data_IF_187427600934
#
_entry.id   IF_187427600934
#
_cell.length_a   1.000
_cell.length_b   1.000
_cell.length_c   1.000
_cell.angle_alpha   90.00
_cell.angle_beta   90.00
_cell.angle_gamma   90.00
#
_symmetry.space_group_name_H-M   'P 1'
#
loop_
_entity.id
_entity.type
_entity.pdbx_description
1 polymer ?
#
# COMPACT_ATOMS: atom_id res chain seq x y z
N UNK A 1 -27.82 -9.61 26.19
CA UNK A 1 -27.68 -8.59 27.39
C UNK A 1 -26.80 -7.96 27.16
N UNK A 2 -26.56 -6.59 27.29
CA UNK A 2 -25.30 -6.29 27.51
C UNK A 2 -25.00 -6.10 28.81
N UNK A 3 -23.38 -6.08 29.69
CA UNK A 3 -23.20 -5.36 30.23
C UNK A 3 -22.10 -4.32 30.45
N UNK A 4 -21.99 -3.36 30.59
CA UNK A 4 -21.14 -2.51 30.47
C UNK A 4 -20.88 -2.53 32.39
N UNK A 5 -19.70 -2.20 32.81
CA UNK A 5 -18.51 -1.99 33.22
C UNK A 5 -17.71 -1.06 33.39
N UNK A 6 -18.10 0.53 33.41
CA UNK A 6 -16.77 1.23 33.41
C UNK A 6 -16.21 1.14 34.86
N UNK A 7 -15.56 1.34 34.86
CA UNK A 7 -14.84 2.34 36.75
C UNK A 7 -13.29 2.53 36.10
N UNK A 8 -13.06 3.60 35.64
CA UNK A 8 -11.63 4.49 36.12
C UNK A 8 -10.90 3.90 37.56
N UNK A 9 -10.18 3.60 37.61
CA UNK A 9 -9.63 3.56 38.97
C UNK A 9 -7.86 4.29 38.77
N UNK A 10 -7.67 4.78 39.49
CA UNK A 10 -6.38 6.19 39.65
C UNK A 10 -5.63 5.55 39.76
N UNK A 11 -4.26 5.50 39.07
CA UNK A 11 -2.88 5.15 39.59
C UNK A 11 -2.50 5.49 41.20
N UNK A 12 -2.47 4.42 42.09
CA UNK A 12 -1.27 5.05 43.06
C UNK A 12 -1.27 3.46 43.79
N UNK A 13 0.60 4.06 43.99
CA UNK A 13 1.48 2.89 44.29
C UNK A 13 1.36 2.32 45.32
N UNK A 14 1.20 0.97 45.78
CA UNK A 14 1.31 0.50 47.19
C UNK A 14 1.44 -1.25 47.23
N UNK A 15 2.90 -1.52 47.31
CA UNK A 15 2.70 -3.40 47.78
C UNK A 15 2.36 -4.34 47.19
N UNK A 16 3.59 -4.66 46.13
CA UNK A 16 3.08 -6.43 45.75
C UNK A 16 3.96 -6.93 46.95
N UNK A 17 2.98 -7.41 47.70
CA UNK A 17 3.55 -8.72 48.31
C UNK A 17 1.74 -9.05 49.06
N UNK A 18 1.37 -10.01 48.68
CA UNK A 18 0.86 -10.57 49.90
C UNK A 18 -0.79 -10.60 49.86
N UNK A 19 -1.47 -10.64 48.73
CA UNK A 19 -2.99 -10.86 48.65
C UNK A 19 -3.12 -11.23 47.27
N UNK A 20 -3.06 -12.80 46.47
CA UNK A 20 -4.64 -13.49 45.64
C UNK A 20 -4.11 -14.62 45.80
N UNK A 21 -4.66 -15.40 47.25
CA UNK A 21 -4.97 -17.27 46.59
C UNK A 21 -6.53 -16.81 46.68
N UNK A 22 -6.31 -16.72 45.08
CA UNK A 22 -7.87 -16.90 44.56
C UNK A 22 -8.77 -17.84 45.03
N UNK A 23 -9.12 -18.16 46.27
CA UNK A 23 -9.37 -19.39 46.60
C UNK A 23 -11.06 -20.02 46.07
N UNK A 24 -10.78 -20.07 44.50
CA UNK A 24 -11.95 -20.68 43.46
C UNK A 24 -12.46 -22.25 43.84
N UNK A 25 -11.56 -22.75 44.43
CA UNK A 25 -11.91 -24.21 44.66
C UNK A 25 -11.92 -25.40 43.89
N UNK A 26 -10.68 -24.67 42.75
CA UNK A 26 -10.39 -25.68 41.65
C UNK A 26 -9.01 -25.74 42.29
N UNK A 27 -8.72 -27.42 42.88
CA UNK A 27 -7.42 -27.69 42.87
C UNK A 27 -6.79 -27.74 42.03
N UNK A 28 -6.25 -26.70 41.42
CA UNK A 28 -5.09 -27.47 40.30
C UNK A 28 -4.21 -28.08 40.73
N UNK A 29 -3.81 -29.53 39.92
CA UNK A 29 -2.26 -30.16 39.90
C UNK A 29 -1.40 -29.29 39.07
N UNK A 30 -0.24 -28.81 40.08
CA UNK A 30 0.93 -27.98 39.47
C UNK A 30 1.62 -28.22 38.41
N UNK A 31 1.69 -29.84 38.62
CA UNK A 31 2.26 -30.07 37.45
C UNK A 31 1.68 -30.12 36.45
N UNK A 32 0.43 -29.80 35.74
CA UNK A 32 -0.37 -29.65 34.63
C UNK A 32 -0.38 -28.33 34.16
N UNK A 33 0.05 -27.38 35.22
CA UNK A 33 0.18 -25.79 35.02
C UNK A 33 1.31 -25.66 34.01
N UNK A 34 1.04 -25.19 32.65
CA UNK A 34 1.99 -25.24 32.01
C UNK A 34 2.69 -23.91 32.09
N UNK A 35 2.02 -22.87 32.48
CA UNK A 35 2.57 -21.39 32.28
C UNK A 35 1.46 -20.52 33.14
N UNK A 36 1.71 -19.01 33.18
CA UNK A 36 1.05 -18.03 33.53
C UNK A 36 1.00 -16.74 32.58
N UNK A 37 -0.22 -16.56 32.36
CA UNK A 37 -0.78 -15.57 31.16
C UNK A 37 -0.46 -14.27 31.47
N UNK A 38 0.76 -13.28 30.80
CA UNK A 38 1.30 -12.18 31.10
C UNK A 38 0.39 -11.22 29.77
N UNK A 39 -0.13 -9.89 29.91
CA UNK A 39 -0.56 -9.11 29.08
C UNK A 39 0.90 -8.49 29.22
N UNK A 40 1.13 -7.46 28.20
CA UNK A 40 2.69 -6.53 27.79
C UNK A 40 1.70 -5.81 27.32
N UNK A 41 1.64 -4.66 28.32
CA UNK A 41 0.81 -3.48 28.04
C UNK A 41 1.64 -2.35 26.70
N UNK A 42 2.64 -2.74 26.53
CA UNK A 42 3.74 -2.44 25.47
C UNK A 42 3.15 -2.10 23.86
N UNK A 43 3.35 -3.61 24.17
CA UNK A 43 3.24 -4.18 22.72
C UNK A 43 1.57 -4.78 22.44
N UNK A 44 0.94 -4.84 23.35
CA UNK A 44 -0.50 -5.08 23.30
C UNK A 44 -0.33 -6.62 23.27
N UNK A 45 0.30 -7.17 23.69
CA UNK A 45 0.85 -8.75 23.16
C UNK A 45 0.05 -10.06 24.60
N UNK A 46 -0.45 -11.18 24.37
CA UNK A 46 -0.73 -11.86 25.37
C UNK A 46 0.56 -12.99 25.95
N UNK A 47 1.50 -12.83 26.51
CA UNK A 47 2.58 -14.19 26.56
C UNK A 47 2.13 -15.14 27.30
N UNK A 48 2.46 -16.08 27.17
CA UNK A 48 2.43 -17.56 28.12
C UNK A 48 4.22 -17.38 28.55
N UNK A 49 4.49 -18.05 29.96
CA UNK A 49 5.38 -17.22 30.87
C UNK A 49 5.53 -19.26 31.32
N UNK A 50 6.47 -19.10 31.24
CA UNK A 50 6.86 -20.73 32.08
C UNK A 50 6.98 -20.25 33.80
N UNK A 51 5.92 -21.19 34.70
CA UNK A 51 5.97 -20.85 35.86
C UNK A 51 7.06 -21.27 37.29
N UNK A 52 8.13 -21.92 36.49
CA UNK A 52 8.89 -22.23 37.67
C UNK A 52 10.45 -21.14 36.94
N UNK A 53 10.48 -21.02 35.99
CA UNK A 53 11.48 -20.07 34.82
C UNK A 53 11.77 -18.79 34.89
N UNK A 54 10.20 -18.45 34.29
CA UNK A 54 9.63 -17.36 34.18
C UNK A 54 10.34 -16.83 32.31
N UNK A 55 10.67 -18.35 31.72
CA UNK A 55 10.62 -17.75 30.07
C UNK A 55 9.57 -18.11 29.61
N UNK A 56 9.48 -17.36 28.63
CA UNK A 56 8.20 -17.34 27.19
C UNK A 56 8.21 -18.66 26.65
N UNK A 57 6.83 -19.20 26.73
CA UNK A 57 6.59 -20.73 26.39
C UNK A 57 5.98 -20.87 24.77
N UNK A 58 5.23 -19.28 25.44
CA UNK A 58 4.42 -19.20 23.88
C UNK A 58 3.57 -18.08 23.61
N UNK A 59 3.03 -17.42 22.57
CA UNK A 59 2.15 -16.26 22.74
C UNK A 59 0.85 -17.16 22.12
N UNK A 60 -0.12 -16.23 22.79
CA UNK A 60 -1.68 -16.10 22.03
C UNK A 60 -2.11 -15.29 20.99
N UNK A 61 -2.33 -16.31 20.03
CA UNK A 61 -2.60 -15.87 18.88
C UNK A 61 -4.08 -16.28 18.20
N UNK A 62 -4.51 -14.90 16.80
CA UNK A 62 -5.70 -15.35 16.76
C UNK A 62 -5.81 -15.82 15.63
N UNK A 63 -6.14 -17.22 15.27
CA UNK A 63 -6.42 -17.92 14.16
C UNK A 63 -7.31 -17.10 13.12
N UNK A 64 -6.92 -16.47 11.91
CA UNK A 64 -7.60 -15.48 10.79
C UNK A 64 -8.62 -16.38 10.46
N UNK A 65 -8.62 -18.21 10.35
CA UNK A 65 -9.36 -18.60 9.63
C UNK A 65 -11.05 -19.08 10.70
N UNK A 66 -10.77 -19.21 12.10
CA UNK A 66 -11.72 -19.44 12.67
C UNK A 66 -11.95 -18.60 13.90
N UNK A 67 -11.44 -17.37 13.95
CA UNK A 67 -11.50 -15.95 15.09
C UNK A 67 -11.33 -16.68 16.54
N UNK A 68 -10.46 -17.77 16.98
CA UNK A 68 -10.23 -18.37 17.86
C UNK A 68 -8.58 -18.38 18.46
N UNK A 69 -8.60 -18.00 19.93
CA UNK A 69 -7.53 -17.58 20.28
C UNK A 69 -6.67 -18.77 20.53
N UNK A 70 -5.74 -18.87 19.99
CA UNK A 70 -4.62 -19.94 19.76
C UNK A 70 -3.24 -20.36 20.60
N UNK A 71 -3.21 -20.85 21.18
CA UNK A 71 -1.75 -20.56 21.87
C UNK A 71 -0.70 -21.32 20.79
N UNK A 72 0.09 -20.59 20.73
CA UNK A 72 1.46 -21.04 19.67
C UNK A 72 2.61 -20.67 19.92
N UNK A 73 3.48 -21.74 20.20
CA UNK A 73 4.60 -22.16 20.90
C UNK A 73 6.07 -21.11 20.02
N UNK A 74 7.63 -21.17 20.94
CA UNK A 74 8.50 -20.64 20.69
C UNK A 74 8.31 -20.46 19.06
N UNK A 75 8.98 -19.35 18.60
CA UNK A 75 9.60 -19.30 17.00
C UNK A 75 10.36 -20.19 16.52
N UNK A 76 10.55 -21.62 15.92
CA UNK A 76 11.75 -22.23 15.25
C UNK A 76 12.12 -21.56 14.41
N UNK A 77 11.10 -21.10 13.42
CA UNK A 77 12.38 -20.50 12.05
C UNK A 77 11.56 -19.37 11.49
N UNK A 78 11.87 -18.53 10.74
CA UNK A 78 12.00 -17.25 10.73
C UNK A 78 12.09 -17.15 9.10
N UNK A 79 11.39 -16.34 8.25
CA UNK A 79 11.00 -15.60 6.67
C UNK A 79 12.69 -15.18 6.31
N UNK A 80 14.06 -15.33 7.11
CA UNK A 80 15.33 -14.60 6.29
C UNK A 80 15.50 -16.09 5.82
N UNK A 81 14.95 -17.39 6.10
CA UNK A 81 15.40 -18.77 5.66
C UNK A 81 15.09 -18.63 4.41
N UNK A 82 13.80 -18.24 3.93
CA UNK A 82 13.18 -18.12 2.33
C UNK A 82 14.24 -18.18 1.65
N UNK A 83 14.13 -18.57 0.38
CA UNK A 83 14.79 -18.74 -0.70
C UNK A 83 13.82 -18.25 -2.10
N UNK A 84 12.31 -18.88 -1.47
CA UNK A 84 11.50 -18.24 -2.72
C UNK A 84 10.48 -18.15 -2.30
N UNK A 85 9.48 -17.45 -2.34
CA UNK A 85 8.06 -17.72 -2.07
C UNK A 85 7.37 -17.02 -3.36
N UNK A 86 6.15 -18.19 -3.97
CA UNK A 86 5.43 -17.70 -5.14
C UNK A 86 4.11 -18.70 -4.71
N UNK A 87 2.98 -17.04 -5.20
CA UNK A 87 2.17 -17.10 -4.91
C UNK A 87 1.41 -18.00 -6.27
N UNK A 88 0.70 -19.22 -6.27
CA UNK A 88 -0.11 -19.87 -7.32
C UNK A 88 -1.54 -20.28 -7.28
N UNK A 89 -1.43 -21.75 -8.47
CA UNK A 89 -2.22 -22.80 -7.71
C UNK A 89 -1.88 -24.18 -7.63
N UNK A 90 -2.21 -25.15 -6.91
CA UNK A 90 -1.83 -26.38 -6.62
C UNK A 90 -1.96 -27.16 -7.70
N UNK A 91 -2.02 -28.41 -7.93
CA UNK A 91 -2.33 -29.42 -8.72
C UNK A 91 -4.17 -29.68 -8.96
N UNK A 92 -5.11 -29.10 -7.58
CA UNK A 92 -6.23 -29.38 -7.72
C UNK A 92 -7.06 -27.82 -8.03
N UNK A 93 -6.41 -26.86 -8.38
CA UNK A 93 -6.91 -25.75 -8.89
C UNK A 93 -7.12 -24.89 -7.73
N UNK A 94 -6.62 -24.96 -6.41
CA UNK A 94 -6.87 -24.24 -5.08
C UNK A 94 -5.67 -23.17 -4.73
N UNK A 95 -6.17 -22.44 -3.99
CA UNK A 95 -5.21 -21.51 -3.96
C UNK A 95 -4.38 -21.59 -3.50
N UNK A 96 -2.63 -21.55 -3.65
CA UNK A 96 -1.40 -21.79 -2.29
C UNK A 96 -0.32 -20.52 -2.71
N UNK A 97 0.14 -20.67 -1.67
CA UNK A 97 1.80 -20.08 -1.69
C UNK A 97 2.62 -21.05 -1.60
N UNK A 98 3.62 -21.73 -1.86
CA UNK A 98 4.89 -22.00 -1.98
C UNK A 98 5.79 -21.72 -1.28
N UNK A 99 6.68 -22.01 -0.31
CA UNK A 99 7.69 -21.77 0.08
C UNK A 99 9.19 -22.37 -0.05
N UNK A 100 10.01 -22.20 -0.50
CA UNK A 100 11.13 -22.69 -0.26
C UNK A 100 12.40 -22.54 0.80
N UNK A 101 13.02 -23.20 1.12
CA UNK A 101 13.67 -22.64 2.15
C UNK A 101 15.17 -22.37 1.56
N UNK A 102 16.20 -21.82 2.09
CA UNK A 102 18.05 -21.58 1.90
C UNK A 102 18.51 -22.83 2.96
N UNK A 103 19.98 -23.67 2.02
CA UNK A 103 20.68 -24.80 2.51
C UNK A 103 20.47 -24.74 3.97
N UNK A 104 20.47 -23.49 4.68
CA UNK A 104 20.50 -23.79 6.35
C UNK A 104 18.99 -23.53 6.55
N UNK A 105 18.75 -23.22 6.12
CA UNK A 105 16.78 -23.17 6.44
C UNK A 105 16.43 -25.16 6.52
N UNK A 106 17.02 -25.28 5.23
CA UNK A 106 16.31 -26.95 4.63
C UNK A 106 16.61 -27.96 6.39
N UNK A 107 17.69 -27.51 6.42
CA UNK A 107 18.64 -28.31 7.87
C UNK A 107 17.77 -27.98 8.99
N UNK A 108 17.30 -26.77 8.94
CA UNK A 108 16.81 -26.64 10.68
C UNK A 108 15.20 -27.30 10.51
N UNK A 109 14.62 -26.54 9.26
CA UNK A 109 12.86 -27.36 9.13
C UNK A 109 12.98 -28.71 9.11
N UNK A 110 13.82 -29.97 8.62
CA UNK A 110 14.19 -31.00 8.81
C UNK A 110 14.06 -31.31 10.09
N UNK A 111 14.96 -30.89 11.27
CA UNK A 111 14.69 -31.08 12.29
C UNK A 111 13.69 -30.70 13.14
N UNK A 112 13.37 -29.63 12.68
CA UNK A 112 12.07 -29.39 13.66
C UNK A 112 10.50 -29.85 13.03
N UNK A 113 10.75 -30.65 12.16
CA UNK A 113 9.66 -31.42 10.92
C UNK A 113 9.99 -32.68 11.69
N UNK A 114 11.37 -33.35 11.95
CA UNK A 114 11.47 -35.21 12.68
C UNK A 114 11.15 -34.77 13.60
N UNK A 115 10.91 -33.57 15.12
CA UNK A 115 11.30 -34.34 16.18
C UNK A 115 9.59 -33.86 16.97
N UNK A 116 8.78 -32.67 15.68
CA UNK A 116 7.44 -32.00 15.76
C UNK A 116 6.27 -33.44 15.15
N UNK A 117 6.68 -34.68 14.73
CA UNK A 117 5.41 -35.06 14.36
C UNK A 117 4.07 -35.43 14.76
N UNK A 118 3.47 -35.28 14.67
CA UNK A 118 2.13 -34.77 15.00
C UNK A 118 1.49 -34.17 15.75
N UNK A 119 2.35 -32.86 15.27
CA UNK A 119 2.13 -31.69 16.55
C UNK A 119 1.17 -30.61 15.09
N UNK A 120 0.59 -29.71 15.34
CA UNK A 120 1.05 -28.57 14.18
C UNK A 120 1.69 -27.34 14.19
N UNK A 121 2.22 -27.02 12.71
CA UNK A 121 2.96 -26.03 12.94
C UNK A 121 2.55 -25.01 12.25
N UNK A 122 2.19 -23.91 12.93
CA UNK A 122 1.76 -22.59 12.92
C UNK A 122 2.68 -21.52 11.68
N UNK A 123 2.33 -21.11 10.90
CA UNK A 123 2.82 -20.08 10.16
C UNK A 123 1.65 -18.50 10.04
N UNK A 124 2.74 -17.83 11.35
CA UNK A 124 2.24 -16.53 11.43
C UNK A 124 3.26 -15.14 10.62
N UNK A 125 1.82 -14.58 10.40
CA UNK A 125 2.63 -13.26 9.58
C UNK A 125 1.54 -12.14 10.12
N UNK A 126 2.54 -11.05 10.61
CA UNK A 126 1.85 -10.35 11.60
C UNK A 126 0.47 -10.01 12.54
N UNK A 127 0.98 -10.91 13.47
CA UNK A 127 0.95 -11.81 14.43
C UNK A 127 -0.71 -12.28 14.06
N UNK A 128 -0.79 -12.68 13.06
CA UNK A 128 -1.91 -13.40 12.69
C UNK A 128 -1.31 -15.22 12.10
N UNK A 129 -2.28 -16.11 12.45
CA UNK A 129 -2.19 -17.58 12.32
C UNK A 129 -2.36 -17.21 10.73
N UNK A 130 -1.80 -17.70 9.85
CA UNK A 130 -2.23 -17.32 8.41
C UNK A 130 -2.79 -19.51 8.28
N UNK A 131 -1.55 -20.02 8.54
CA UNK A 131 -1.79 -21.75 8.59
C UNK A 131 -1.41 -22.34 9.66
N UNK A 132 -2.06 -23.40 9.74
CA UNK A 132 -1.30 -24.47 11.01
C UNK A 132 -1.84 -25.67 10.20
N UNK A 133 -1.15 -26.36 9.10
CA UNK A 133 -0.75 -27.88 9.10
C UNK A 133 -0.62 -28.64 9.66
N UNK A 134 -0.92 -30.11 10.03
CA UNK A 134 -0.58 -30.92 10.78
C UNK A 134 1.00 -31.54 9.98
N UNK A 135 1.76 -31.94 11.06
CA UNK A 135 3.08 -32.66 10.42
C UNK A 135 2.93 -34.44 10.99
N UNK A 136 2.52 -34.66 9.46
CA UNK A 136 2.42 -36.09 9.17
C UNK A 136 3.99 -36.91 9.22
N UNK A 137 4.88 -36.57 8.76
CA UNK A 137 5.99 -37.16 8.20
C UNK A 137 6.90 -35.86 8.36
N UNK A 138 8.27 -36.17 8.26
CA UNK A 138 9.50 -35.20 8.37
C UNK A 138 9.48 -34.62 6.77
N UNK A 139 9.61 -33.26 6.61
CA UNK A 139 10.37 -32.76 5.55
C UNK A 139 11.58 -32.52 5.22
N UNK A 140 12.31 -33.41 4.22
CA UNK A 140 13.47 -33.12 3.72
C UNK A 140 14.11 -32.39 2.85
N UNK A 141 13.39 -31.90 1.92
CA UNK A 141 12.98 -31.20 1.00
C UNK A 141 13.20 -29.55 1.04
N UNK A 142 12.43 -29.23 2.00
CA UNK A 142 12.60 -27.97 2.15
C UNK A 142 11.57 -27.25 1.41
N UNK A 143 10.64 -27.93 1.17
CA UNK A 143 9.22 -27.35 0.35
C UNK A 143 7.92 -27.29 1.44
N UNK A 144 7.43 -26.28 1.30
CA UNK A 144 6.62 -26.44 2.58
C UNK A 144 5.20 -24.96 1.50
N UNK A 145 3.75 -25.06 1.69
CA UNK A 145 2.50 -24.90 1.70
C UNK A 145 1.80 -23.72 2.43
N UNK A 146 1.52 -22.77 2.45
CA UNK A 146 0.42 -22.20 2.50
C UNK A 146 -0.47 -21.88 1.74
N UNK A 147 -1.52 -23.01 2.59
CA UNK A 147 -3.29 -23.52 1.71
C UNK A 147 -4.39 -22.57 2.70
N UNK A 148 -5.35 -22.27 2.24
CA UNK A 148 -6.76 -21.87 2.83
C UNK A 148 -6.80 -20.48 2.53
N UNK A 149 -6.32 -20.10 1.10
CA UNK A 149 -6.22 -18.77 1.10
C UNK A 149 -7.67 -18.37 0.30
N UNK A 150 -8.32 -17.36 0.26
CA UNK A 150 -9.64 -17.04 0.01
C UNK A 150 -9.41 -16.31 -0.99
N UNK A 151 -8.43 -15.97 -1.70
CA UNK A 151 -7.85 -14.71 -2.75
C UNK A 151 -6.51 -15.33 -3.94
N UNK A 152 -6.13 -15.07 -4.91
CA UNK A 152 -5.32 -14.87 -5.37
C UNK A 152 -4.68 -14.06 -5.18
N UNK A 153 -5.50 -12.62 -5.04
CA UNK A 153 -4.58 -11.39 -4.51
C UNK A 153 -4.19 -11.11 -3.29
N UNK A 154 -4.86 -11.94 -1.91
CA UNK A 154 -4.39 -12.41 -0.80
C UNK A 154 -3.31 -12.98 -1.20
N UNK A 155 -3.61 -13.99 -2.05
CA UNK A 155 -1.91 -14.53 -2.04
C UNK A 155 -0.72 -13.99 -2.55
N UNK A 156 -1.03 -13.51 -3.21
CA UNK A 156 0.27 -12.30 -3.94
C UNK A 156 0.44 -11.10 -2.88
N UNK A 157 -0.31 -10.83 -2.01
CA UNK A 157 -0.05 -9.48 -0.98
C UNK A 157 0.64 -10.61 0.55
N UNK A 158 0.78 -11.81 0.43
CA UNK A 158 1.46 -12.80 1.05
C UNK A 158 2.80 -13.18 0.85
N UNK A 159 2.62 -13.46 -0.28
CA UNK A 159 3.75 -13.32 -1.15
C UNK A 159 5.27 -12.43 -1.33
N UNK A 160 4.72 -10.93 -1.23
CA UNK A 160 5.09 -9.90 -1.14
C UNK A 160 5.67 -9.81 -0.12
N UNK A 161 4.65 -9.93 1.10
CA UNK A 161 5.37 -10.03 2.58
C UNK A 161 6.33 -10.52 3.12
N UNK A 162 6.34 -12.09 2.34
CA UNK A 162 7.25 -12.98 2.86
C UNK A 162 8.56 -12.46 1.96
N UNK A 163 8.88 -12.24 0.84
CA UNK A 163 9.84 -11.58 -0.09
C UNK A 163 10.42 -10.73 0.34
N UNK A 164 9.71 -9.71 0.60
CA UNK A 164 10.23 -8.63 1.66
C UNK A 164 10.84 -9.16 2.66
N UNK A 165 10.92 -10.09 3.36
CA UNK A 165 11.10 -10.66 4.91
C UNK A 165 10.28 -9.33 6.14
N UNK A 166 10.94 -9.58 6.84
CA UNK A 166 10.47 -8.88 8.07
C UNK A 166 11.45 -7.43 7.86
N UNK A 167 10.90 -6.57 7.27
CA UNK A 167 11.71 -5.26 7.49
C UNK A 167 12.58 -5.06 8.69
N UNK A 168 14.07 -5.05 8.78
CA UNK A 168 14.41 -4.97 9.97
C UNK A 168 14.55 -3.15 10.70
N UNK A 169 13.37 -2.55 9.52
CA UNK A 169 13.94 -1.01 10.20
C UNK A 169 11.94 -1.20 10.33
N UNK A 170 11.79 -0.16 11.35
CA UNK A 170 10.60 0.58 11.72
C UNK A 170 10.12 1.68 10.69
N UNK A 171 9.28 1.51 9.31
CA UNK A 171 9.30 2.21 8.61
C UNK A 171 8.32 3.57 9.48
N UNK A 172 8.92 4.39 9.38
CA UNK A 172 7.56 5.73 9.81
C UNK A 172 7.60 6.43 8.88
N UNK A 173 6.29 6.44 8.55
CA UNK A 173 5.52 7.27 7.44
C UNK A 173 5.81 8.52 7.64
N UNK A 174 7.25 9.34 7.10
CA UNK A 174 7.36 10.57 7.23
C UNK A 174 6.70 11.88 6.67
N UNK A 175 6.23 11.76 5.70
CA UNK A 175 4.86 12.64 5.05
C UNK A 175 4.09 11.23 3.91
N UNK A 176 2.46 11.44 4.33
CA UNK A 176 1.66 11.13 3.69
C UNK A 176 0.86 11.87 2.78
N UNK A 177 1.16 11.97 1.20
CA UNK A 177 0.07 12.92 0.71
C UNK A 177 -1.05 12.20 -0.09
N UNK A 178 -1.83 11.65 0.56
CA UNK A 178 -2.87 11.09 0.21
C UNK A 178 -4.20 12.05 -0.55
N UNK A 179 -3.90 12.05 -2.11
CA UNK A 179 -5.22 12.83 -2.81
C UNK A 179 -6.33 12.16 -3.23
N UNK A 180 -7.50 12.82 -2.31
CA UNK A 180 -8.96 11.96 -2.49
C UNK A 180 -9.32 12.18 -3.88
N UNK A 181 -9.62 11.14 -4.96
CA UNK A 181 -9.86 11.23 -6.19
C UNK A 181 -10.33 12.06 -6.60
N UNK A 182 -11.83 12.32 -5.96
CA UNK A 182 -12.53 13.53 -6.25
C UNK A 182 -12.22 15.19 -5.95
N UNK A 183 -11.15 15.31 -5.32
CA UNK A 183 -10.30 16.52 -5.25
C UNK A 183 -9.56 16.50 -6.34
N UNK A 184 -8.53 15.69 -6.96
CA UNK A 184 -8.64 14.97 -8.22
C UNK A 184 -9.19 15.75 -9.42
N UNK A 185 -10.31 15.10 -9.72
CA UNK A 185 -11.40 15.47 -10.56
C UNK A 185 -11.67 16.73 -10.61
N UNK A 186 -12.26 17.07 -9.47
CA UNK A 186 -13.03 18.60 -9.26
C UNK A 186 -11.94 19.81 -9.61
N UNK A 187 -10.18 19.94 -9.32
CA UNK A 187 -9.62 20.58 -10.14
C UNK A 187 -9.24 20.85 -11.47
N UNK A 188 -9.33 19.00 -11.97
CA UNK A 188 -9.68 18.77 -13.71
C UNK A 188 -10.25 19.61 -14.28
N UNK A 189 -11.30 19.11 -13.73
CA UNK A 189 -12.95 19.82 -14.55
C UNK A 189 -13.07 21.83 -14.25
N UNK A 190 -12.40 22.44 -12.88
CA UNK A 190 -12.06 23.51 -13.07
C UNK A 190 -10.69 24.26 -14.08
N UNK A 191 -9.72 23.45 -13.77
CA UNK A 191 -8.83 23.90 -15.10
C UNK A 191 -9.28 23.64 -16.50
N UNK A 192 -9.93 22.65 -16.52
CA UNK A 192 -10.57 22.25 -18.08
C UNK A 192 -11.57 24.04 -18.41
N UNK A 193 -12.15 23.69 -17.11
CA UNK A 193 -13.45 25.10 -17.70
C UNK A 193 -12.76 26.19 -17.87
N UNK A 194 -12.33 26.70 -17.18
CA UNK A 194 -10.77 27.82 -17.22
C UNK A 194 -9.97 27.70 -18.54
N UNK A 195 -9.90 27.40 -18.84
CA UNK A 195 -8.91 26.65 -20.37
C UNK A 195 -10.06 27.06 -21.39
N UNK A 196 -11.27 26.18 -21.25
CA UNK A 196 -12.49 26.83 -22.28
C UNK A 196 -12.36 28.32 -22.59
N UNK A 197 -12.60 28.80 -21.14
CA UNK A 197 -12.99 30.26 -20.79
C UNK A 197 -12.03 31.56 -21.61
N UNK A 198 -11.04 30.78 -20.89
CA UNK A 198 -9.57 31.54 -21.00
C UNK A 198 -9.62 31.73 -22.98
N UNK A 199 -9.63 30.25 -23.67
CA UNK A 199 -9.78 30.19 -25.26
C UNK A 199 -10.81 30.80 -25.85
N UNK A 200 -11.87 31.17 -25.50
CA UNK A 200 -13.12 31.79 -25.99
C UNK A 200 -12.12 33.56 -25.68
N UNK A 201 -12.05 33.55 -24.79
CA UNK A 201 -11.48 35.07 -24.41
C UNK A 201 -10.67 35.59 -25.57
N UNK A 202 -9.74 34.73 -25.58
CA UNK A 202 -8.52 34.92 -26.65
C UNK A 202 -8.94 35.36 -27.97
N UNK A 203 -10.08 33.81 -28.50
CA UNK A 203 -10.37 34.03 -29.97
C UNK A 203 -10.88 36.24 -30.10
N UNK A 204 -12.16 35.86 -28.93
CA UNK A 204 -13.10 37.35 -29.15
C UNK A 204 -12.09 37.91 -29.00
N UNK A 205 -10.82 38.60 -28.52
CA UNK A 205 -10.19 39.52 -28.80
C UNK A 205 -9.24 39.41 -29.85
N UNK A 206 -8.92 38.26 -30.64
CA UNK A 206 -7.99 38.35 -31.56
C UNK A 206 -9.19 38.98 -32.46
N UNK A 207 -10.72 38.71 -32.74
CA UNK A 207 -11.59 38.59 -33.89
C UNK A 207 -11.36 39.99 -34.00
N UNK A 208 -11.86 40.84 -32.27
CA UNK A 208 -12.16 42.24 -32.26
C UNK A 208 -10.98 43.82 -32.52
N UNK A 209 -9.55 42.67 -32.32
CA UNK A 209 -8.62 43.83 -32.14
C UNK A 209 -8.30 43.64 -33.78
N UNK A 210 -8.06 42.20 -34.58
CA UNK A 210 -7.28 42.36 -35.57
C UNK A 210 -8.40 41.89 -37.54
N UNK A 211 -9.67 42.27 -36.90
CA UNK A 211 -10.59 42.35 -37.92
C UNK A 211 -10.83 40.90 -38.57
N UNK A 212 -10.64 40.97 -40.14
CA UNK A 212 -10.62 39.84 -41.05
C UNK A 212 -9.05 39.03 -41.05
N UNK A 213 -7.82 39.41 -40.05
CA UNK A 213 -6.39 39.10 -39.80
C UNK A 213 -6.46 37.82 -38.44
N UNK A 214 -7.68 38.38 -38.02
CA UNK A 214 -7.77 37.60 -36.50
C UNK A 214 -8.57 36.28 -37.02
N UNK A 215 -8.90 35.82 -38.17
CA UNK A 215 -9.43 34.55 -38.71
C UNK A 215 -8.69 33.53 -38.81
N UNK A 216 -7.53 34.34 -39.54
CA UNK A 216 -6.32 33.32 -39.98
C UNK A 216 -5.72 33.17 -38.74
N UNK A 217 -5.59 33.96 -37.82
CA UNK A 217 -4.63 33.49 -36.51
C UNK A 217 -5.70 32.60 -35.45
N UNK A 218 -6.81 32.84 -35.21
CA UNK A 218 -7.63 31.61 -34.52
C UNK A 218 -7.73 30.11 -35.50
N UNK A 219 -7.95 30.11 -36.59
CA UNK A 219 -7.80 28.88 -37.71
C UNK A 219 -5.82 28.34 -36.92
N UNK A 220 -4.91 29.30 -37.04
CA UNK A 220 -3.30 29.02 -36.65
C UNK A 220 -3.31 28.44 -35.09
N UNK A 221 -4.06 28.85 -34.45
CA UNK A 221 -4.19 28.48 -32.97
C UNK A 221 -5.11 27.04 -32.58
N UNK A 222 -6.16 26.64 -33.42
CA UNK A 222 -6.64 25.57 -33.90
C UNK A 222 -5.71 24.88 -34.16
N UNK A 223 -5.20 24.41 -35.15
CA UNK A 223 -4.38 24.35 -36.07
C UNK A 223 -3.17 23.55 -34.94
N UNK A 224 -2.48 24.42 -33.80
CA UNK A 224 -1.56 24.54 -33.31
C UNK A 224 -1.97 23.48 -32.01
N UNK A 225 -3.28 24.03 -31.48
CA UNK A 225 -3.78 22.96 -30.20
C UNK A 225 -3.97 21.90 -30.56
N UNK A 226 -4.48 21.18 -32.15
CA UNK A 226 -4.46 19.83 -32.32
C UNK A 226 -3.04 18.99 -32.45
N UNK A 227 -2.19 19.79 -33.28
CA UNK A 227 -1.27 18.80 -32.67
C UNK A 227 -0.28 18.92 -31.65
N UNK A 228 -0.42 19.82 -30.98
CA UNK A 228 0.11 19.73 -28.93
C UNK A 228 -1.00 18.80 -28.72
N UNK A 229 -1.92 18.67 -29.04
CA UNK A 229 -2.50 17.57 -28.31
C UNK A 229 -2.25 16.04 -28.82
N UNK A 230 -2.36 16.12 -30.16
CA UNK A 230 -1.63 14.94 -30.99
C UNK A 230 -0.45 14.27 -29.97
N UNK A 231 0.68 15.12 -30.24
CA UNK A 231 1.98 14.84 -29.78
C UNK A 231 1.71 14.12 -27.87
N UNK A 232 1.19 14.91 -26.97
CA UNK A 232 0.61 15.04 -26.01
C UNK A 232 0.47 13.63 -25.78
N UNK A 233 -0.81 12.70 -26.55
CA UNK A 233 -1.44 12.06 -26.77
C UNK A 233 -0.37 10.59 -27.44
N UNK A 234 0.18 10.65 -28.09
CA UNK A 234 1.40 9.86 -28.70
C UNK A 234 2.14 9.77 -27.83
N UNK A 235 2.51 10.31 -27.12
CA UNK A 235 4.24 10.17 -26.04
C UNK A 235 3.40 9.55 -24.76
N UNK A 236 1.84 9.79 -24.69
CA UNK A 236 1.20 8.78 -23.52
C UNK A 236 1.51 9.64 -22.24
N UNK A 237 1.81 10.79 -22.26
CA UNK A 237 1.80 12.14 -21.26
C UNK A 237 0.62 11.76 -19.97
N UNK A 238 0.97 12.08 -19.16
CA UNK A 238 -0.43 12.23 -17.88
C UNK A 238 -0.69 13.68 -18.01
N UNK A 239 -1.75 13.89 -17.99
CA UNK A 239 -2.08 15.37 -17.74
C UNK A 239 -2.24 15.27 -16.05
N UNK A 240 -1.22 15.70 -15.54
CA UNK A 240 -1.54 16.49 -14.09
C UNK A 240 -1.47 17.69 -13.94
N UNK A 241 -2.19 18.23 -12.80
CA UNK A 241 -2.51 19.99 -12.44
C UNK A 241 -1.99 21.08 -12.98
N UNK A 242 -0.58 20.68 -12.81
CA UNK A 242 0.42 21.31 -12.94
C UNK A 242 0.80 21.48 -14.50
N UNK A 243 0.67 20.18 -15.31
CA UNK A 243 0.46 20.09 -16.62
C UNK A 243 -0.64 21.59 -17.36
N UNK A 244 -1.64 21.09 -17.00
CA UNK A 244 -2.87 21.60 -17.12
C UNK A 244 -2.48 23.50 -17.10
N UNK A 245 -1.42 23.83 -16.14
CA UNK A 245 -1.17 25.36 -15.82
C UNK A 245 -0.29 25.32 -17.10
N UNK A 246 0.92 24.60 -17.37
CA UNK A 246 1.50 24.05 -18.36
C UNK A 246 1.24 24.53 -19.88
N UNK A 247 0.37 23.95 -20.20
CA UNK A 247 -0.63 24.33 -21.57
C UNK A 247 -1.41 25.18 -21.70
N UNK A 248 -2.31 26.04 -20.63
CA UNK A 248 -2.16 27.74 -20.45
C UNK A 248 -1.11 28.27 -20.56
N UNK A 249 -0.39 28.49 -20.20
CA UNK A 249 0.91 29.43 -20.69
C UNK A 249 1.52 29.33 -22.00
N UNK A 250 1.48 27.90 -22.81
CA UNK A 250 2.04 27.66 -23.92
C UNK A 250 1.47 28.60 -25.38
N UNK A 251 -0.18 28.17 -24.61
CA UNK A 251 -1.18 28.82 -25.70
C UNK A 251 -1.25 30.46 -25.60
N UNK A 252 -1.19 30.76 -23.95
CA UNK A 252 -0.83 32.41 -23.97
C UNK A 252 0.22 32.88 -25.14
N UNK A 253 1.55 31.88 -24.91
CA UNK A 253 2.87 32.60 -25.41
C UNK A 253 2.43 32.39 -27.20
N UNK A 254 1.83 31.38 -27.59
CA UNK A 254 1.57 30.87 -29.08
C UNK A 254 0.62 31.92 -30.03
N UNK A 255 -0.31 32.99 -28.76
CA UNK A 255 -0.84 33.65 -29.24
C UNK A 255 -0.57 34.86 -29.59
N UNK A 256 0.74 35.14 -28.15
CA UNK A 256 1.48 36.65 -28.29
C UNK A 256 2.19 36.74 -29.51
N UNK A 257 2.78 35.54 -29.94
CA UNK A 257 3.52 35.40 -31.07
C UNK A 257 3.02 36.03 -32.24
N UNK A 258 1.46 35.60 -32.57
CA UNK A 258 0.92 35.70 -33.50
C UNK A 258 0.36 37.80 -34.00
N UNK A 259 0.20 37.96 -32.54
CA UNK A 259 0.07 39.10 -32.62
C UNK A 259 1.38 40.26 -32.43
N UNK A 260 2.12 40.01 -32.72
CA UNK A 260 3.60 40.77 -32.60
C UNK A 260 3.20 40.29 -34.59
N UNK A 261 3.80 39.10 -34.89
CA UNK A 261 3.43 38.96 -36.67
C UNK A 261 2.60 39.93 -37.00
N UNK A 262 1.35 39.95 -36.42
CA UNK A 262 0.66 41.03 -37.26
C UNK A 262 0.72 42.27 -37.17
N UNK A 263 1.00 42.58 -35.88
CA UNK A 263 1.18 44.46 -35.87
C UNK A 263 2.49 44.60 -36.76
N UNK A 264 3.55 43.59 -36.90
CA UNK A 264 4.57 44.02 -37.85
C UNK A 264 4.03 43.90 -39.09
N UNK A 265 3.77 43.04 -39.31
CA UNK A 265 2.91 43.01 -41.38
C UNK A 265 2.02 44.40 -41.41
N UNK A 266 1.24 44.96 -40.27
CA UNK A 266 0.38 46.24 -40.11
C UNK A 266 1.49 47.56 -40.34
N UNK A 267 2.63 47.50 -39.72
CA UNK A 267 3.42 48.66 -39.50
C UNK A 267 4.39 48.60 -40.97
N UNK A 268 4.60 47.34 -41.63
CA UNK A 268 5.09 47.55 -42.98
C UNK A 268 4.49 47.84 -44.11
N UNK A 269 2.96 47.47 -43.96
CA UNK A 269 2.07 47.72 -45.14
C UNK A 269 1.94 49.66 -44.82
N UNK A 270 1.95 50.28 -43.48
CA UNK A 270 1.47 51.67 -43.52
C UNK A 270 3.00 52.42 -43.93
N UNK A 271 3.80 51.68 -44.03
CA UNK A 271 5.05 52.18 -44.92
C UNK A 271 5.11 52.06 -46.35
N UNK A 272 3.92 52.00 -46.83
CA UNK A 272 3.87 51.92 -48.28
C UNK A 272 4.86 51.26 -49.43
N UNK A 273 5.41 49.89 -48.95
CA UNK A 273 5.35 48.56 -49.32
C UNK A 273 4.56 47.78 -49.03
N UNK A 274 4.56 47.16 -51.07
CA UNK A 274 3.60 45.85 -51.21
C UNK A 274 3.22 44.96 -50.68
N UNK A 275 1.90 44.33 -50.21
CA UNK A 275 1.51 43.43 -49.50
C UNK A 275 2.04 42.09 -49.83
N UNK A 276 2.69 41.71 -51.00
CA UNK A 276 3.73 40.69 -51.20
C UNK A 276 5.19 40.55 -50.33
N UNK A 277 5.73 42.39 -50.32
CA UNK A 277 6.86 42.36 -49.55
C UNK A 277 6.57 42.36 -48.36
N UNK A 278 5.57 42.91 -47.41
CA UNK A 278 5.43 42.63 -46.19
C UNK A 278 4.70 41.34 -45.71
N UNK A 279 4.51 40.56 -46.10
CA UNK A 279 4.60 38.60 -45.66
C UNK A 279 5.62 38.33 -45.82
#
# INVERSE_FOLDING_TARGET
>A
PYVETNSEVDAEDSNVEESSRADTGISIDPEKVIGKIIYNSENRELLLIDYEDGSETGEILVDSRSDAATLVGPVLLTGDKLTRVAAGYDTYGEIRVALSFKDEGISIFKEITSENIGRNLAIVLDEEIKSAPYIRVPILDGEAEITGINSLEEAKNVELVLQTGALPVNLQIEESSSVGPTLGMDSLNKGLYAGIIGFILIIVFMFFYYRGLGIFSALGLIIYIIIFWGILAGIGAALTLPGIAGIILTIGMAVDANVIIFERIKEEIIKSKSPRIAI
#
